data_IF_617444484118
#
_entry.id   IF_617444484118
#
_cell.length_a   1.000
_cell.length_b   1.000
_cell.length_c   1.000
_cell.angle_alpha   90.00
_cell.angle_beta   90.00
_cell.angle_gamma   90.00
#
_symmetry.space_group_name_H-M   'P 1'
#
loop_
_entity.id
_entity.type
_entity.pdbx_description
1 polymer ?
#
# COMPACT_ATOMS: atom_id res chain seq x y z
N UNK A 1 -24.23 -4.17 -29.02
CA UNK A 1 -25.30 -3.53 -28.31
C UNK A 1 -25.70 -4.02 -26.82
N UNK A 2 -25.95 -2.48 -26.01
CA UNK A 2 -26.31 -3.20 -24.50
C UNK A 2 -25.27 -4.06 -23.65
N UNK A 3 -25.28 -3.42 -22.37
CA UNK A 3 -25.33 -2.33 -21.84
C UNK A 3 -24.39 -1.79 -20.60
N UNK A 4 -24.09 -0.43 -20.29
CA UNK A 4 -23.34 0.40 -19.33
C UNK A 4 -23.78 0.09 -18.16
N UNK A 5 -23.58 -0.35 -16.93
CA UNK A 5 -23.64 -0.35 -15.55
C UNK A 5 -23.06 -1.29 -14.89
N UNK A 6 -22.36 -1.21 -13.42
CA UNK A 6 -22.17 0.33 -12.71
C UNK A 6 -21.13 0.76 -12.45
N UNK A 7 -21.63 2.80 -12.15
CA UNK A 7 -20.46 3.42 -11.62
C UNK A 7 -21.22 3.88 -10.49
N UNK A 8 -21.00 3.94 -9.19
CA UNK A 8 -21.24 4.93 -7.59
C UNK A 8 -21.06 3.75 -6.74
N UNK A 9 -20.66 4.81 -5.78
CA UNK A 9 -20.50 4.39 -4.22
C UNK A 9 -19.28 3.43 -3.68
N UNK A 10 -18.62 3.89 -2.98
CA UNK A 10 -19.27 4.70 -1.47
C UNK A 10 -17.40 5.79 -1.79
N UNK A 11 -18.07 7.03 -1.25
CA UNK A 11 -17.02 8.01 -1.11
C UNK A 11 -17.95 8.52 0.38
N UNK A 12 -16.96 9.08 1.31
CA UNK A 12 -17.98 9.21 2.77
C UNK A 12 -17.96 8.17 3.89
N UNK A 13 -17.08 8.07 4.61
CA UNK A 13 -16.90 7.67 6.05
C UNK A 13 -15.50 7.78 6.55
N UNK A 14 -14.95 8.79 6.89
CA UNK A 14 -13.80 9.10 7.75
C UNK A 14 -14.38 10.33 8.24
N UNK A 15 -15.15 10.52 9.05
CA UNK A 15 -15.89 11.70 10.16
C UNK A 15 -15.95 10.90 11.11
N UNK A 16 -15.34 10.31 12.07
CA UNK A 16 -15.25 9.92 13.45
C UNK A 16 -14.85 10.95 14.29
N UNK A 17 -16.07 11.35 14.73
CA UNK A 17 -15.96 12.08 16.38
C UNK A 17 -14.35 12.05 16.96
N UNK A 18 -13.36 13.56 16.98
CA UNK A 18 -12.66 13.46 18.57
C UNK A 18 -13.77 14.34 19.24
N UNK A 19 -14.24 13.40 20.24
CA UNK A 19 -15.09 14.03 21.44
C UNK A 19 -14.46 14.31 22.58
N UNK A 20 -14.68 16.08 22.52
CA UNK A 20 -14.55 17.18 23.20
C UNK A 20 -15.71 18.14 23.69
N UNK A 21 -15.78 17.87 25.20
CA UNK A 21 -16.75 19.38 25.39
C UNK A 21 -16.10 20.17 25.98
N UNK A 22 -16.99 21.20 25.58
CA UNK A 22 -17.24 23.10 26.51
C UNK A 22 -18.41 23.30 26.28
N UNK A 23 -18.90 23.97 26.93
CA UNK A 23 -20.22 24.25 27.35
C UNK A 23 -21.05 25.51 26.62
N UNK A 24 -22.67 25.75 26.98
CA UNK A 24 -23.21 26.91 27.33
C UNK A 24 -23.47 28.02 26.20
N UNK A 25 -24.35 28.37 25.36
CA UNK A 25 -25.09 29.23 24.95
C UNK A 25 -26.59 29.22 24.30
N UNK A 26 -27.54 28.70 24.89
CA UNK A 26 -28.84 29.62 25.36
C UNK A 26 -29.49 30.15 24.13
N UNK A 27 -30.62 29.86 24.42
CA UNK A 27 -31.83 29.98 23.92
C UNK A 27 -32.89 29.26 23.23
N UNK A 28 -33.82 28.76 24.07
CA UNK A 28 -35.16 28.91 24.75
C UNK A 28 -36.22 29.68 23.39
N UNK A 29 -36.90 28.88 23.87
CA UNK A 29 -38.59 28.79 23.17
C UNK A 29 -39.20 27.57 23.02
N UNK A 30 -39.82 27.23 24.04
CA UNK A 30 -40.93 27.14 24.52
C UNK A 30 -42.07 27.36 24.02
N UNK A 31 -42.61 25.72 24.53
CA UNK A 31 -44.43 25.93 24.35
C UNK A 31 -44.59 24.93 22.72
N UNK A 32 -45.92 24.19 22.92
CA UNK A 32 -47.21 23.84 24.04
C UNK A 32 -47.20 22.40 23.39
N UNK A 33 -47.66 21.20 24.80
CA UNK A 33 -48.18 20.41 24.43
C UNK A 33 -49.73 20.38 24.27
N UNK A 34 -50.21 19.51 23.13
CA UNK A 34 -51.75 18.75 23.41
C UNK A 34 -51.91 17.44 22.39
N UNK A 35 -52.14 16.19 23.16
CA UNK A 35 -53.51 15.74 23.68
C UNK A 35 -54.77 15.67 23.13
N UNK A 36 -55.39 15.29 22.66
CA UNK A 36 -56.06 14.35 23.21
C UNK A 36 -56.61 12.90 22.03
N UNK A 37 -57.00 11.95 22.06
CA UNK A 37 -58.56 11.14 22.14
C UNK A 37 -58.72 11.18 20.69
N UNK A 38 -59.98 10.33 20.55
CA UNK A 38 -59.77 8.36 20.66
C UNK A 38 -60.66 7.75 19.52
N UNK A 39 -61.11 6.89 19.53
CA UNK A 39 -62.45 5.68 18.90
C UNK A 39 -61.94 5.31 17.71
N UNK A 40 -61.42 3.88 17.26
CA UNK A 40 -61.73 2.94 17.88
C UNK A 40 -63.26 2.10 16.82
N UNK A 41 -62.37 0.80 16.07
CA UNK A 41 -63.53 -0.42 16.11
C UNK A 41 -62.86 -1.51 15.00
N UNK A 42 -62.72 -2.41 16.35
CA UNK A 42 -63.06 -4.29 15.28
C UNK A 42 -62.34 -4.36 14.38
N UNK A 43 -61.98 -5.97 14.37
CA UNK A 43 -62.24 -6.84 15.31
C UNK A 43 -61.37 -8.48 14.74
N UNK A 44 -60.43 -9.13 14.33
CA UNK A 44 -60.56 -10.28 14.68
C UNK A 44 -59.59 -10.64 15.43
N UNK A 45 -59.55 -12.09 16.01
CA UNK A 45 -58.63 -13.34 16.50
C UNK A 45 -58.18 -14.29 15.39
N UNK A 46 -57.19 -15.09 15.52
CA UNK A 46 -56.82 -15.74 16.59
C UNK A 46 -55.27 -16.29 16.43
N UNK A 47 -54.22 -16.44 16.84
CA UNK A 47 -54.02 -17.41 18.45
C UNK A 47 -52.83 -17.03 19.36
N UNK A 48 -52.51 -17.40 20.06
CA UNK A 48 -51.22 -17.56 20.92
C UNK A 48 -50.36 -18.78 20.70
N UNK A 49 -49.31 -18.53 20.45
CA UNK A 49 -48.25 -19.57 21.37
C UNK A 49 -47.11 -19.34 20.81
N UNK A 50 -45.86 -19.17 21.97
CA UNK A 50 -44.43 -18.80 22.09
C UNK A 50 -43.56 -20.06 22.69
N UNK A 51 -43.37 -21.11 22.01
CA UNK A 51 -42.27 -21.69 22.29
C UNK A 51 -40.60 -21.42 22.11
N UNK A 52 -39.92 -22.02 23.02
CA UNK A 52 -38.34 -21.24 23.16
C UNK A 52 -37.70 -22.46 22.48
N UNK A 53 -37.24 -22.55 21.59
CA UNK A 53 -36.22 -23.42 21.04
C UNK A 53 -34.94 -22.37 20.82
N UNK A 54 -34.06 -23.21 21.87
CA UNK A 54 -32.39 -23.31 21.85
C UNK A 54 -32.01 -23.99 20.39
N UNK A 55 -32.05 -23.12 19.01
CA UNK A 55 -31.18 -23.43 18.24
C UNK A 55 -30.00 -23.37 18.18
N UNK A 56 -28.96 -23.96 19.05
CA UNK A 56 -28.27 -23.84 19.11
C UNK A 56 -26.78 -24.43 17.60
N UNK A 57 -27.27 -23.17 16.60
CA UNK A 57 -26.73 -23.20 15.66
C UNK A 57 -24.66 -23.09 15.78
N UNK A 58 -24.28 -24.04 15.98
CA UNK A 58 -22.98 -24.19 15.77
C UNK A 58 -22.62 -23.89 14.14
N UNK A 59 -22.63 -22.88 13.94
CA UNK A 59 -22.00 -22.34 12.94
C UNK A 59 -20.60 -23.21 12.47
N UNK A 60 -20.57 -24.42 12.04
CA UNK A 60 -19.85 -24.77 11.21
C UNK A 60 -18.99 -23.98 9.71
N UNK A 61 -18.18 -23.25 10.38
CA UNK A 61 -17.29 -22.65 10.03
C UNK A 61 -17.04 -23.69 8.30
N UNK A 62 -17.53 -23.13 7.66
CA UNK A 62 -17.52 -24.15 5.91
C UNK A 62 -16.02 -23.09 5.61
N UNK A 63 -15.21 -24.35 5.88
CA UNK A 63 -13.44 -23.78 5.64
C UNK A 63 -13.69 -23.17 4.06
N UNK A 64 -14.00 -21.79 4.27
CA UNK A 64 -14.11 -21.12 2.85
C UNK A 64 -12.46 -21.67 1.99
N UNK A 65 -12.54 -21.93 1.03
CA UNK A 65 -11.32 -22.55 0.00
C UNK A 65 -11.78 -21.98 -1.06
N UNK A 66 -11.24 -21.14 -1.86
CA UNK A 66 -10.97 -20.38 -2.82
C UNK A 66 -10.11 -21.38 -4.21
N UNK A 67 -10.55 -20.96 -5.30
CA UNK A 67 -10.13 -21.38 -6.10
C UNK A 67 -8.37 -20.80 -6.94
N UNK A 68 -7.70 -22.04 -7.52
CA UNK A 68 -6.43 -20.95 -7.42
C UNK A 68 -6.45 -19.71 -8.60
N UNK A 69 -7.49 -19.58 -9.39
CA UNK A 69 -7.68 -18.16 -9.72
C UNK A 69 -8.33 -17.32 -9.15
N UNK A 70 -8.74 -17.59 -8.22
CA UNK A 70 -8.94 -16.76 -7.12
C UNK A 70 -7.99 -16.16 -5.75
N UNK A 71 -6.65 -17.16 -5.70
CA UNK A 71 -5.46 -17.29 -4.93
C UNK A 71 -4.89 -16.18 -5.78
N UNK A 72 -4.50 -16.52 -7.37
CA UNK A 72 -3.68 -16.25 -8.14
C UNK A 72 -4.09 -14.34 -7.95
N UNK A 73 -5.68 -13.72 -7.81
CA UNK A 73 -5.97 -12.59 -7.76
C UNK A 73 -5.64 -11.85 -6.88
N UNK A 74 -5.27 -12.37 -5.93
CA UNK A 74 -4.50 -12.12 -4.30
C UNK A 74 -3.49 -11.82 -4.43
N UNK A 75 -2.21 -12.02 -4.85
CA UNK A 75 -1.39 -12.16 -5.11
C UNK A 75 -0.85 -10.59 -6.04
N UNK A 76 0.52 -10.28 -5.27
CA UNK A 76 0.39 -8.81 -5.75
C UNK A 76 1.65 -8.92 -6.97
N UNK A 77 0.47 -8.10 -8.10
CA UNK A 77 1.24 -8.34 -9.82
C UNK A 77 2.85 -8.22 -9.88
N UNK A 78 3.63 -9.28 -10.38
CA UNK A 78 4.68 -8.99 -10.92
C UNK A 78 5.19 -9.33 -12.03
N UNK A 79 6.18 -8.85 -13.05
CA UNK A 79 6.53 -9.41 -14.51
C UNK A 79 7.71 -10.26 -14.17
N UNK A 80 7.90 -11.18 -15.42
CA UNK A 80 9.26 -11.75 -15.75
C UNK A 80 10.41 -10.95 -16.41
N UNK A 81 11.45 -11.32 -15.54
CA UNK A 81 12.76 -10.85 -16.36
C UNK A 81 13.76 -11.75 -16.32
N UNK A 82 14.20 -11.46 -17.95
CA UNK A 82 15.43 -12.60 -18.36
C UNK A 82 16.67 -12.53 -17.60
N UNK A 83 17.31 -12.11 -17.01
CA UNK A 83 18.32 -11.71 -16.13
C UNK A 83 18.32 -10.72 -15.25
N UNK A 84 18.12 -11.04 -13.81
CA UNK A 84 18.32 -9.70 -13.04
C UNK A 84 19.61 -9.21 -12.66
N UNK A 85 20.69 -9.76 -13.45
CA UNK A 85 22.16 -9.38 -12.97
C UNK A 85 23.08 -9.26 -14.34
N UNK A 86 23.93 -8.29 -14.49
CA UNK A 86 24.89 -7.72 -15.54
C UNK A 86 26.20 -8.88 -14.97
N UNK A 87 26.64 -9.26 -16.33
CA UNK A 87 28.20 -10.05 -16.28
C UNK A 87 29.73 -9.41 -16.26
N UNK A 88 29.05 -7.71 -15.90
CA UNK A 88 30.58 -7.05 -15.64
C UNK A 88 30.15 -6.38 -14.63
N UNK A 89 31.20 -6.01 -13.85
CA UNK A 89 31.39 -5.60 -12.83
C UNK A 89 31.49 -3.62 -13.61
N UNK A 90 30.67 -2.66 -12.74
CA UNK A 90 30.82 -1.18 -12.75
C UNK A 90 31.90 -0.83 -11.88
N UNK A 91 32.48 0.65 -12.05
CA UNK A 91 32.85 1.78 -10.73
C UNK A 91 31.59 2.71 -10.87
N UNK A 92 31.78 3.20 -9.35
CA UNK A 92 30.69 4.45 -9.24
C UNK A 92 31.39 5.09 -10.28
N UNK A 93 32.18 5.96 -10.93
CA UNK A 93 32.84 6.94 -11.58
C UNK A 93 32.01 6.47 -12.87
N UNK A 94 32.33 5.31 -13.38
CA UNK A 94 31.50 4.88 -15.19
C UNK A 94 30.30 4.83 -15.02
N UNK A 95 29.63 4.41 -13.67
CA UNK A 95 28.18 4.67 -13.68
C UNK A 95 27.34 6.36 -14.20
N UNK A 96 28.35 7.11 -13.37
CA UNK A 96 27.82 8.67 -13.45
C UNK A 96 28.61 8.95 -14.84
N UNK A 97 29.39 8.44 -15.63
CA UNK A 97 30.35 9.26 -16.97
C UNK A 97 29.53 8.78 -18.24
N UNK A 98 28.63 7.85 -17.80
CA UNK A 98 28.04 6.33 -19.25
C UNK A 98 26.83 6.66 -19.15
N UNK A 99 25.69 7.28 -17.76
CA UNK A 99 24.69 6.64 -17.84
C UNK A 99 23.73 7.85 -17.13
N UNK A 100 24.49 9.22 -16.59
CA UNK A 100 23.45 10.00 -15.76
C UNK A 100 23.48 11.47 -17.24
N UNK A 101 22.46 12.11 -16.60
CA UNK A 101 21.55 12.58 -17.69
C UNK A 101 21.96 14.14 -17.00
N UNK A 102 21.44 14.98 -17.56
CA UNK A 102 21.94 16.33 -17.92
C UNK A 102 21.18 17.14 -16.76
N UNK A 103 20.35 16.64 -15.68
CA UNK A 103 19.29 16.83 -14.77
C UNK A 103 20.13 15.91 -13.09
N UNK A 104 21.12 15.52 -13.66
CA UNK A 104 21.67 14.40 -12.62
C UNK A 104 21.27 13.16 -12.48
N UNK A 105 19.98 12.69 -13.49
CA UNK A 105 19.49 11.31 -13.33
C UNK A 105 20.04 10.49 -13.81
N UNK A 106 19.85 8.94 -13.41
CA UNK A 106 20.63 7.36 -13.85
C UNK A 106 19.52 6.87 -14.26
N UNK A 107 19.06 6.75 -15.29
CA UNK A 107 18.07 5.91 -16.40
C UNK A 107 18.13 4.55 -16.99
N UNK A 108 18.19 2.93 -16.15
CA UNK A 108 18.24 1.76 -17.17
C UNK A 108 16.88 1.44 -17.35
N UNK A 109 16.89 0.71 -18.67
CA UNK A 109 15.50 0.01 -18.75
C UNK A 109 15.48 -1.53 -18.24
N UNK A 110 14.53 -1.56 -17.74
CA UNK A 110 14.18 -3.12 -17.18
C UNK A 110 14.46 -4.37 -18.56
N UNK A 111 14.28 -3.95 -19.76
CA UNK A 111 14.84 -4.62 -20.74
C UNK A 111 16.79 -5.01 -20.48
N UNK A 112 17.38 -3.98 -19.86
CA UNK A 112 18.84 -3.74 -19.79
C UNK A 112 19.20 -3.65 -18.18
N UNK A 113 19.22 -5.29 -18.17
CA UNK A 113 20.10 -5.96 -16.90
C UNK A 113 20.28 -4.77 -15.52
N UNK A 114 19.48 -4.85 -15.04
CA UNK A 114 18.67 -3.98 -13.97
C UNK A 114 19.74 -4.07 -12.55
N UNK A 115 20.04 -4.79 -12.40
CA UNK A 115 21.05 -5.15 -11.16
C UNK A 115 22.30 -5.21 -11.66
N UNK A 116 23.40 -4.05 -11.08
CA UNK A 116 24.73 -4.48 -11.31
C UNK A 116 25.63 -4.58 -9.88
N UNK A 117 26.46 -5.35 -10.31
CA UNK A 117 27.73 -5.56 -9.13
C UNK A 117 28.58 -4.02 -9.37
N UNK A 118 28.91 -3.11 -8.48
CA UNK A 118 29.50 -1.61 -8.42
C UNK A 118 30.91 -2.32 -7.39
N UNK A 119 31.98 -1.91 -7.84
CA UNK A 119 33.14 -2.09 -7.51
C UNK A 119 34.02 -0.72 -6.89
N UNK A 120 33.58 -0.48 -5.07
CA UNK A 120 34.15 0.83 -4.98
C UNK A 120 35.51 0.61 -4.61
N UNK A 121 36.41 0.97 -5.68
CA UNK A 121 37.97 1.06 -5.25
C UNK A 121 38.90 1.27 -6.86
N UNK A 122 39.60 2.01 -6.96
CA UNK A 122 40.77 1.38 -8.52
C UNK A 122 41.85 0.81 -8.11
N UNK A 123 41.49 0.38 -7.09
CA UNK A 123 43.44 -0.32 -6.62
C UNK A 123 43.19 -1.27 -5.61
N UNK A 124 42.22 -1.76 -5.16
CA UNK A 124 42.15 -3.13 -4.44
C UNK A 124 40.75 -3.57 -4.52
N UNK A 125 40.34 -4.65 -5.35
CA UNK A 125 38.65 -5.66 -5.35
C UNK A 125 38.26 -5.72 -4.16
N UNK A 126 37.60 -5.23 -3.69
CA UNK A 126 37.00 -6.06 -1.95
C UNK A 126 36.01 -5.48 -1.22
N UNK A 127 35.17 -4.38 -1.94
CA UNK A 127 33.78 -4.03 -1.71
C UNK A 127 33.19 -3.96 -3.12
N UNK A 128 32.23 -5.56 -3.36
CA UNK A 128 31.21 -5.60 -4.19
C UNK A 128 29.98 -5.28 -3.64
N UNK A 129 29.23 -4.28 -4.39
CA UNK A 129 27.79 -3.94 -4.31
C UNK A 129 26.90 -4.56 -4.74
N UNK A 130 25.40 -4.96 -4.80
CA UNK A 130 24.93 -5.34 -5.44
C UNK A 130 23.55 -4.36 -5.74
N UNK A 131 23.39 -3.27 -6.37
CA UNK A 131 22.62 -2.52 -6.43
C UNK A 131 21.53 -2.58 -8.06
N UNK A 132 20.10 -2.24 -7.15
CA UNK A 132 19.42 -2.17 -8.47
C UNK A 132 19.12 -0.79 -9.02
N UNK A 133 19.29 -0.72 -10.31
CA UNK A 133 18.90 0.61 -11.29
C UNK A 133 18.09 1.06 -12.06
N UNK A 134 16.75 -0.09 -11.69
CA UNK A 134 15.31 0.21 -12.90
C UNK A 134 14.71 1.18 -11.54
N UNK A 135 13.45 1.26 -12.09
CA UNK A 135 11.89 1.98 -11.22
C UNK A 135 11.41 0.81 -10.72
N UNK A 136 11.85 -0.34 -10.34
CA UNK A 136 10.56 -1.04 -10.07
C UNK A 136 11.48 -2.19 -8.95
N UNK A 137 10.67 -2.94 -7.98
CA UNK A 137 11.66 -3.39 -7.15
C UNK A 137 11.84 -4.93 -7.62
N UNK A 138 12.88 -5.34 -7.29
CA UNK A 138 13.49 -6.46 -8.22
C UNK A 138 13.78 -7.93 -7.06
N UNK A 139 12.86 -8.92 -7.13
CA UNK A 139 13.16 -10.57 -7.12
C UNK A 139 14.06 -10.74 -7.58
N UNK A 140 15.51 -10.93 -7.55
CA UNK A 140 16.39 -11.38 -8.26
C UNK A 140 16.42 -13.12 -8.60
N UNK A 141 15.90 -13.70 -7.01
CA UNK A 141 15.78 -15.29 -6.90
C UNK A 141 14.99 -15.90 -7.73
N UNK A 142 13.27 -15.08 -7.80
CA UNK A 142 12.05 -15.24 -8.64
C UNK A 142 12.49 -15.19 -10.05
N UNK A 143 13.11 -14.18 -10.62
CA UNK A 143 13.55 -13.37 -11.29
C UNK A 143 12.19 -12.81 -12.11
N UNK A 144 11.79 -11.65 -10.31
CA UNK A 144 10.39 -11.26 -10.92
C UNK A 144 10.70 -9.58 -10.71
N UNK A 145 9.65 -9.03 -11.14
CA UNK A 145 9.94 -7.08 -10.83
C UNK A 145 8.36 -6.90 -10.45
N UNK A 146 8.23 -5.86 -9.50
CA UNK A 146 7.27 -5.43 -8.75
C UNK A 146 6.88 -4.40 -9.63
N UNK A 147 6.04 -4.25 -10.91
CA UNK A 147 6.01 -3.50 -12.00
C UNK A 147 4.68 -2.86 -12.08
N UNK A 148 4.24 -2.12 -12.67
CA UNK A 148 3.07 -1.60 -13.11
C UNK A 148 2.63 -1.57 -14.61
N UNK A 149 2.43 -2.43 -14.86
CA UNK A 149 1.91 -3.10 -16.44
C UNK A 149 1.11 -1.97 -17.58
N UNK A 150 0.82 -0.91 -17.11
CA UNK A 150 0.10 0.13 -18.03
C UNK A 150 0.46 1.56 -17.30
N UNK A 151 0.20 2.59 -18.79
CA UNK A 151 0.20 3.97 -18.52
C UNK A 151 -1.07 4.25 -17.33
N UNK A 152 -2.09 3.50 -18.11
CA UNK A 152 -3.08 3.74 -16.68
C UNK A 152 -3.09 3.43 -15.06
N UNK A 153 -2.28 2.62 -14.85
CA UNK A 153 -2.12 2.65 -13.33
C UNK A 153 -1.04 3.74 -12.87
N UNK A 154 0.53 3.75 -13.69
CA UNK A 154 0.75 4.84 -13.48
C UNK A 154 0.30 5.96 -13.36
N UNK A 155 -0.44 6.82 -14.30
CA UNK A 155 -1.64 7.73 -14.44
C UNK A 155 -2.19 7.60 -12.83
N UNK A 156 -2.86 7.05 -12.64
CA UNK A 156 -3.77 6.41 -11.11
C UNK A 156 -2.78 6.45 -10.26
N UNK A 157 -1.75 6.10 -9.65
CA UNK A 157 -1.05 6.23 -8.58
C UNK A 157 0.41 7.49 -8.38
N UNK A 158 0.26 8.26 -9.54
CA UNK A 158 0.82 9.48 -9.62
C UNK A 158 -0.53 10.37 -9.33
N UNK A 159 -1.40 10.57 -9.79
CA UNK A 159 -2.90 11.45 -9.72
C UNK A 159 -3.51 11.42 -8.02
N UNK A 160 -3.49 9.85 -7.56
CA UNK A 160 -2.97 9.39 -5.88
C UNK A 160 -2.37 10.14 -4.98
N UNK A 161 -1.19 10.16 -5.24
CA UNK A 161 -0.05 10.86 -4.59
C UNK A 161 -0.41 12.62 -4.51
N UNK A 162 -0.50 12.93 -5.71
CA UNK A 162 -0.95 14.16 -5.09
C UNK A 162 -2.35 14.52 -5.17
N UNK A 163 -3.29 13.62 -4.92
CA UNK A 163 -4.57 13.79 -4.35
C UNK A 163 -4.57 13.96 -2.51
N UNK A 164 -3.21 13.13 -2.15
CA UNK A 164 -2.79 12.95 -0.72
C UNK A 164 -1.80 13.89 -0.72
N UNK A 165 -1.79 15.22 -0.85
CA UNK A 165 -0.97 16.26 0.12
C UNK A 165 -0.79 16.21 1.75
N UNK A 166 0.10 16.34 2.19
CA UNK A 166 0.35 16.28 3.72
C UNK A 166 -0.37 18.05 3.92
N UNK A 167 -0.39 18.33 5.08
CA UNK A 167 -1.05 19.69 5.83
C UNK A 167 -0.27 20.36 5.29
N UNK A 168 1.00 20.16 4.83
CA UNK A 168 2.59 21.26 4.43
C UNK A 168 2.04 21.85 3.06
N UNK A 169 1.62 21.28 2.50
CA UNK A 169 1.44 20.96 1.39
C UNK A 169 -0.05 21.46 0.65
N UNK A 170 -0.73 21.30 1.08
CA UNK A 170 -2.12 21.84 1.01
C UNK A 170 -2.63 22.42 -0.10
N UNK A 171 -2.94 22.31 -1.97
CA UNK A 171 -2.87 23.72 -2.09
C UNK A 171 -1.47 24.19 -3.16
N UNK A 172 -0.59 23.10 -3.05
CA UNK A 172 0.63 23.02 -3.97
C UNK A 172 -0.45 22.84 -4.93
N UNK A 173 -0.27 23.61 -5.90
CA UNK A 173 -0.24 23.59 -7.98
C UNK A 173 0.59 21.96 -7.90
N UNK A 174 -0.13 21.26 -8.48
CA UNK A 174 0.49 20.50 -9.68
C UNK A 174 1.36 20.21 -10.83
N UNK A 175 2.21 21.55 -11.28
CA UNK A 175 2.85 22.27 -11.67
C UNK A 175 4.34 22.30 -10.93
N UNK A 176 4.02 22.46 -9.84
CA UNK A 176 5.22 22.36 -8.73
C UNK A 176 5.68 21.09 -8.66
N UNK A 177 5.08 20.05 -8.82
CA UNK A 177 5.58 18.79 -8.70
C UNK A 177 6.16 18.13 -9.95
N UNK A 178 7.52 17.63 -9.65
CA UNK A 178 8.11 16.66 -10.66
C UNK A 178 7.54 15.44 -11.32
N UNK A 179 6.82 15.71 -12.73
CA UNK A 179 6.85 14.40 -13.33
C UNK A 179 7.15 13.54 -13.14
N UNK A 180 6.17 12.17 -13.67
CA UNK A 180 7.23 11.18 -13.60
C UNK A 180 8.35 10.55 -14.03
N UNK A 181 8.16 11.54 -15.24
CA UNK A 181 9.61 11.25 -16.20
C UNK A 181 10.61 12.10 -15.15
N UNK A 182 10.44 13.17 -14.44
CA UNK A 182 11.43 13.82 -13.45
C UNK A 182 11.07 13.13 -12.07
N UNK A 183 10.65 12.11 -12.18
CA UNK A 183 10.80 10.89 -10.87
C UNK A 183 12.38 10.66 -10.73
N UNK A 184 12.72 10.70 -9.42
CA UNK A 184 13.96 9.15 -9.43
C UNK A 184 13.38 7.81 -9.59
N UNK A 185 14.10 6.53 -9.84
CA UNK A 185 14.15 5.32 -9.65
C UNK A 185 13.56 4.95 -8.64
N UNK A 186 13.92 6.04 -7.66
CA UNK A 186 13.17 5.49 -6.38
C UNK A 186 11.72 5.64 -6.03
N UNK A 187 11.97 7.25 -6.49
CA UNK A 187 10.16 7.85 -6.12
C UNK A 187 9.38 6.88 -7.10
N UNK A 188 10.04 6.42 -8.60
CA UNK A 188 8.98 5.81 -9.17
C UNK A 188 8.47 4.19 -8.19
N UNK A 189 10.02 3.77 -8.01
CA UNK A 189 9.59 2.26 -7.42
C UNK A 189 8.91 2.60 -6.25
N UNK A 190 8.78 3.04 -5.62
CA UNK A 190 8.17 3.69 -4.28
C UNK A 190 6.45 3.81 -4.42
N UNK A 191 6.76 4.57 -5.64
CA UNK A 191 5.00 5.16 -6.17
C UNK A 191 4.74 3.50 -6.99
N UNK A 192 5.11 3.14 -7.59
CA UNK A 192 4.82 1.66 -8.10
C UNK A 192 4.14 0.35 -6.41
N UNK A 193 4.94 0.71 -5.91
CA UNK A 193 4.82 -0.28 -4.83
C UNK A 193 3.40 0.08 -3.79
N UNK A 194 3.80 0.98 -3.63
CA UNK A 194 2.29 1.56 -3.08
C UNK A 194 0.81 1.28 -3.84
N UNK A 195 1.20 1.38 -4.94
CA UNK A 195 -0.05 0.97 -5.68
C UNK A 195 -0.46 -0.28 -5.66
N UNK A 196 1.26 -1.58 -5.53
CA UNK A 196 1.21 -2.44 -5.78
C UNK A 196 0.64 -3.47 -4.14
N UNK A 197 1.31 -2.88 -3.23
CA UNK A 197 0.64 -3.38 -1.87
C UNK A 197 -0.41 -2.89 -1.28
N UNK A 198 -1.10 -1.88 -1.43
CA UNK A 198 -2.16 -1.98 -1.28
C UNK A 198 -3.49 -2.58 -1.05
N UNK A 199 -4.08 -2.91 -2.11
CA UNK A 199 -5.03 -4.07 -2.27
C UNK A 199 -4.57 -5.22 -0.89
N UNK A 200 -3.71 -5.74 -0.61
CA UNK A 200 -3.02 -6.77 -0.27
C UNK A 200 -3.24 -6.53 1.62
N UNK A 201 -2.57 -5.23 1.53
CA UNK A 201 -2.89 -4.63 3.01
C UNK A 201 -4.70 -4.72 3.44
N UNK A 202 -5.26 -3.70 2.48
CA UNK A 202 -6.78 -4.11 2.41
C UNK A 202 -7.41 -5.54 2.67
N UNK A 203 -6.74 -6.45 2.10
CA UNK A 203 -7.72 -7.46 1.72
C UNK A 203 -7.05 -7.90 3.35
N UNK A 204 -5.86 -8.30 4.03
CA UNK A 204 -5.46 -8.89 5.72
C UNK A 204 -6.85 -7.68 6.33
N UNK A 205 -6.68 -6.25 6.55
CA UNK A 205 -7.10 -6.03 7.23
C UNK A 205 -8.99 -5.80 7.17
N UNK A 206 -9.46 -6.15 5.82
CA UNK A 206 -10.82 -6.74 5.74
C UNK A 206 -11.24 -7.86 6.52
N UNK A 207 -10.09 -9.08 6.46
CA UNK A 207 -9.95 -10.34 7.14
C UNK A 207 -10.29 -10.26 8.81
N UNK A 208 -8.98 -9.47 9.10
CA UNK A 208 -9.07 -8.86 10.30
C UNK A 208 -10.55 -8.32 11.26
N UNK A 209 -11.19 -7.53 10.08
CA UNK A 209 -12.01 -6.49 11.02
C UNK A 209 -13.32 -7.81 10.89
N UNK A 210 -13.40 -8.84 10.32
CA UNK A 210 -14.31 -9.92 10.26
C UNK A 210 -13.82 -11.13 11.01
N UNK A 211 -13.07 -11.38 11.55
CA UNK A 211 -12.02 -12.19 11.96
C UNK A 211 -12.04 -13.32 11.56
N UNK A 212 -11.48 -13.14 10.38
CA UNK A 212 -11.28 -14.57 9.28
C UNK A 212 -9.69 -14.42 9.34
N UNK A 213 -9.03 -14.51 10.33
CA UNK A 213 -7.41 -14.91 10.27
C UNK A 213 -6.44 -16.27 9.51
N UNK A 214 -7.71 -17.06 9.42
CA UNK A 214 -7.81 -18.43 8.44
C UNK A 214 -8.21 -18.52 6.99
N UNK A 215 -8.46 -17.26 6.94
CA UNK A 215 -8.95 -17.30 5.47
C UNK A 215 -7.88 -17.08 4.65
N UNK A 216 -8.24 -17.82 3.32
CA UNK A 216 -7.07 -17.73 2.12
C UNK A 216 -6.52 -16.38 2.20
N UNK A 217 -7.27 -15.62 1.83
CA UNK A 217 -6.82 -14.23 1.37
C UNK A 217 -5.93 -12.99 2.91
N UNK A 218 -5.92 -13.82 3.94
CA UNK A 218 -5.65 -13.50 5.04
C UNK A 218 -4.08 -14.15 4.89
N UNK A 219 -4.09 -15.72 4.57
CA UNK A 219 -2.72 -16.45 4.86
C UNK A 219 -2.04 -15.79 2.91
N UNK A 220 -2.52 -15.43 1.97
CA UNK A 220 -1.85 -14.99 1.10
C UNK A 220 -1.34 -13.35 1.30
N UNK A 221 -2.39 -12.70 1.30
CA UNK A 221 -1.24 -11.76 2.72
C UNK A 221 -0.32 -11.57 2.97
N UNK A 222 -0.11 -12.51 3.74
CA UNK A 222 1.05 -12.69 4.62
C UNK A 222 1.90 -12.95 3.77
N UNK A 223 1.80 -14.48 2.44
CA UNK A 223 2.60 -14.82 1.59
C UNK A 223 3.19 -13.77 1.15
N UNK A 224 2.53 -12.87 0.60
CA UNK A 224 3.01 -11.74 -0.16
C UNK A 224 3.79 -10.26 0.38
N UNK A 225 3.47 -10.56 1.60
CA UNK A 225 4.52 -9.27 2.29
C UNK A 225 5.75 -9.94 2.89
N UNK A 226 5.64 -11.27 3.26
CA UNK A 226 6.78 -12.27 3.52
C UNK A 226 7.96 -12.45 2.44
N UNK A 227 7.34 -12.16 1.32
CA UNK A 227 8.21 -12.55 0.36
C UNK A 227 9.08 -10.90 -0.37
N UNK A 228 7.66 -10.02 -0.52
CA UNK A 228 8.36 -8.87 -0.43
C UNK A 228 9.16 -8.05 0.68
N UNK A 229 9.01 -8.27 1.90
CA UNK A 229 10.01 -7.76 3.01
C UNK A 229 11.53 -9.03 2.83
N UNK A 230 11.26 -10.02 1.97
CA UNK A 230 12.69 -10.64 2.18
C UNK A 230 14.29 -9.92 1.97
N UNK A 231 15.42 -9.99 2.27
CA UNK A 231 16.34 -9.11 2.11
C UNK A 231 16.88 -9.32 0.55
N UNK A 232 16.46 -10.19 0.05
CA UNK A 232 16.85 -10.27 -1.57
C UNK A 232 15.96 -9.46 -2.62
N UNK A 233 14.84 -8.79 -2.03
CA UNK A 233 14.21 -8.28 -3.21
C UNK A 233 15.00 -6.89 -2.72
N UNK A 234 15.74 -6.39 -4.32
CA UNK A 234 16.28 -5.25 -3.70
C UNK A 234 15.33 -4.08 -4.26
N UNK A 235 14.99 -2.41 -3.34
CA UNK A 235 14.36 -1.85 -4.25
C UNK A 235 15.06 -0.68 -4.92
N UNK A 236 14.81 0.48 -6.00
CA UNK A 236 16.01 1.10 -6.82
C UNK A 236 17.01 1.42 -5.80
N UNK A 237 17.90 2.14 -5.97
CA UNK A 237 18.55 2.95 -5.77
C UNK A 237 18.78 4.05 -5.78
N UNK A 238 19.07 4.91 -4.48
CA UNK A 238 19.09 6.45 -3.95
C UNK A 238 20.11 6.95 -5.28
N UNK A 239 19.52 8.21 -5.83
CA UNK A 239 20.43 8.61 -6.93
C UNK A 239 21.00 9.95 -6.28
N UNK A 240 20.00 10.47 -5.62
CA UNK A 240 20.18 11.79 -4.69
C UNK A 240 20.47 12.11 -3.50
N UNK A 241 21.18 12.89 -3.49
CA UNK A 241 21.37 13.27 -1.64
C UNK A 241 19.69 13.22 -0.44
N UNK A 242 18.55 13.36 -1.74
CA UNK A 242 17.39 13.00 -0.85
C UNK A 242 17.21 12.10 -0.43
N UNK A 243 17.30 11.25 -2.13
CA UNK A 243 16.55 9.47 -2.39
C UNK A 243 17.37 8.89 -0.88
N UNK A 244 18.42 9.44 -0.76
CA UNK A 244 19.41 8.20 0.18
C UNK A 244 18.23 8.26 1.72
N UNK A 245 17.76 9.18 2.01
CA UNK A 245 17.23 9.12 3.34
C UNK A 245 15.68 8.77 2.88
N UNK A 246 14.50 8.52 1.95
CA UNK A 246 13.91 8.05 0.92
C UNK A 246 14.35 6.50 1.04
N UNK A 247 15.37 6.28 0.65
CA UNK A 247 15.69 4.58 0.65
C UNK A 247 15.66 3.88 1.79
N UNK A 248 16.44 4.70 2.97
CA UNK A 248 16.74 4.00 4.14
C UNK A 248 15.36 3.77 4.50
N UNK A 249 14.24 4.94 4.76
CA UNK A 249 13.02 4.85 5.22
C UNK A 249 11.96 3.43 4.18
N UNK A 250 12.49 3.97 3.18
CA UNK A 250 11.67 1.83 2.07
C UNK A 250 12.54 0.95 2.91
N UNK A 251 13.76 0.79 2.79
CA UNK A 251 14.54 -0.26 3.43
C UNK A 251 13.87 -0.68 4.84
N UNK A 252 13.67 0.44 5.94
CA UNK A 252 12.52 0.28 7.18
C UNK A 252 11.21 -0.03 6.80
N UNK A 253 10.64 -0.02 5.99
CA UNK A 253 9.09 -0.16 5.47
C UNK A 253 9.11 -1.69 4.59
N UNK A 254 10.16 -2.01 4.13
CA UNK A 254 9.80 -3.09 3.38
C UNK A 254 10.99 -4.40 4.78
N UNK A 255 11.26 -4.20 5.41
CA UNK A 255 11.25 -4.83 6.67
C UNK A 255 10.29 -5.11 7.34
N UNK A 256 9.61 -3.82 7.83
CA UNK A 256 8.25 -4.10 8.07
C UNK A 256 7.11 -4.82 7.96
N UNK A 257 7.25 -4.81 6.07
CA UNK A 257 6.20 -5.86 5.74
C UNK A 257 6.65 -6.85 5.82
N UNK A 258 7.87 -7.44 5.82
CA UNK A 258 8.39 -9.19 6.60
C UNK A 258 8.14 -9.37 7.71
N UNK A 259 7.83 -8.45 8.84
CA UNK A 259 7.53 -8.42 9.98
C UNK A 259 6.04 -9.25 10.13
N UNK A 260 5.06 -8.85 9.36
CA UNK A 260 3.66 -9.08 8.99
C UNK A 260 3.83 -10.00 8.55
N UNK A 261 4.62 -10.86 7.40
CA UNK A 261 4.40 -11.84 6.61
C UNK A 261 5.14 -12.83 7.88
N UNK A 262 6.14 -13.15 8.17
CA UNK A 262 6.61 -13.81 9.13
C UNK A 262 6.11 -14.17 10.68
N UNK A 263 4.82 -13.17 10.76
CA UNK A 263 4.33 -13.33 12.12
C UNK A 263 3.52 -14.52 12.49
N UNK A 264 3.61 -15.40 13.24
CA UNK A 264 3.49 -16.65 13.73
C UNK A 264 1.96 -16.90 14.28
N UNK A 265 0.99 -17.69 14.13
CA UNK A 265 -0.23 -17.94 14.42
C UNK A 265 -0.95 -16.79 14.89
N UNK A 266 -1.24 -15.56 14.08
CA UNK A 266 -2.57 -14.37 14.14
C UNK A 266 -3.65 -14.88 14.97
N UNK A 267 -3.98 -15.93 13.96
CA UNK A 267 -5.71 -16.28 14.67
C UNK A 267 -5.40 -16.59 16.73
N UNK A 268 -4.10 -16.98 17.00
CA UNK A 268 -4.28 -17.23 18.56
C UNK A 268 -3.45 -15.77 19.15
N UNK A 269 -2.89 -14.86 18.07
CA UNK A 269 -2.31 -13.90 18.82
C UNK A 269 -2.67 -12.53 18.27
N UNK A 270 -4.06 -12.13 18.18
CA UNK A 270 -4.82 -11.51 17.53
C UNK A 270 -4.03 -9.59 17.46
N UNK A 271 -4.46 -9.35 18.60
CA UNK A 271 -4.14 -8.17 19.61
C UNK A 271 -2.63 -7.87 19.22
N UNK A 272 -1.76 -8.41 18.85
CA UNK A 272 -0.48 -8.37 18.82
C UNK A 272 -0.10 -8.07 17.13
N UNK A 273 -0.71 -9.07 16.72
CA UNK A 273 -0.56 -8.98 15.07
C UNK A 273 -1.37 -7.64 14.83
N UNK A 274 -2.31 -7.37 14.82
CA UNK A 274 -3.53 -5.92 14.61
C UNK A 274 -2.44 -4.91 15.10
N UNK A 275 -1.51 -4.64 16.79
CA UNK A 275 -0.38 -3.90 16.55
C UNK A 275 0.29 -3.75 15.82
N UNK A 276 1.00 -4.54 15.23
CA UNK A 276 2.34 -5.04 13.95
C UNK A 276 1.74 -4.33 12.94
N UNK A 277 0.89 -5.12 11.91
CA UNK A 277 -0.08 -4.21 11.23
C UNK A 277 -0.67 -3.32 11.13
N UNK A 278 -1.05 -2.08 12.12
CA UNK A 278 -1.48 -1.11 12.44
C UNK A 278 -0.04 -0.34 12.10
N UNK A 279 0.89 -0.29 12.95
CA UNK A 279 2.12 0.21 12.63
C UNK A 279 2.78 -0.03 11.21
N UNK A 280 2.64 -1.08 10.56
CA UNK A 280 2.91 -0.91 9.13
C UNK A 280 2.69 -0.62 8.22
N UNK A 281 1.11 -0.36 8.24
CA UNK A 281 0.32 0.19 7.78
C UNK A 281 0.22 1.81 7.94
N UNK A 282 0.61 2.34 9.06
CA UNK A 282 0.76 3.85 9.41
C UNK A 282 1.91 3.91 8.52
N UNK A 283 3.36 3.37 8.88
CA UNK A 283 4.24 3.16 8.12
C UNK A 283 4.29 3.55 5.73
N UNK A 284 3.34 2.37 5.90
CA UNK A 284 3.90 2.52 4.60
C UNK A 284 2.44 3.81 4.43
N UNK A 285 1.69 3.94 4.83
CA UNK A 285 0.52 5.47 4.45
C UNK A 285 1.76 6.88 4.81
N UNK A 286 2.54 7.05 5.58
CA UNK A 286 3.64 7.37 4.90
C UNK A 286 4.57 8.10 4.32
N UNK A 287 4.68 7.03 3.26
CA UNK A 287 5.27 7.13 2.27
C UNK A 287 4.62 7.89 1.43
N UNK A 288 3.44 8.45 1.06
CA UNK A 288 3.04 8.73 0.57
C UNK A 288 2.41 10.50 0.93
N UNK A 289 3.04 10.45 1.99
CA UNK A 289 4.16 11.97 2.62
C UNK A 289 5.67 12.26 1.91
N UNK A 290 6.10 11.45 2.39
CA UNK A 290 7.50 11.38 2.08
C UNK A 290 7.80 11.76 0.09
N UNK A 291 7.36 10.91 -0.52
CA UNK A 291 7.19 11.01 -2.07
C UNK A 291 6.62 12.42 -2.71
N UNK A 292 5.05 13.14 -1.80
CA UNK A 292 5.05 14.19 -1.90
C UNK A 292 5.82 15.33 -1.79
N UNK A 293 6.86 15.33 -0.72
CA UNK A 293 8.03 15.81 -0.21
C UNK A 293 9.24 16.23 -1.37
N UNK A 294 9.32 15.18 -1.63
CA UNK A 294 10.26 14.36 -2.74
C UNK A 294 10.16 15.20 -4.17
N UNK A 295 9.01 14.92 -4.54
CA UNK A 295 8.61 15.29 -5.67
C UNK A 295 8.53 17.07 -5.87
N UNK A 296 8.08 17.75 -4.75
CA UNK A 296 8.04 19.18 -4.77
C UNK A 296 9.48 19.78 -4.29
N UNK A 297 10.41 18.37 -3.93
CA UNK A 297 12.18 19.34 -3.78
C UNK A 297 12.74 19.48 -4.90
N UNK A 298 13.50 20.51 -5.33
CA UNK A 298 14.46 20.56 -6.34
C UNK A 298 15.07 19.36 -5.69
N UNK A 299 15.42 17.94 -5.79
CA UNK A 299 16.68 17.45 -5.25
C UNK A 299 17.93 17.44 -5.66
N UNK A 300 18.58 18.80 -6.09
CA UNK A 300 19.58 19.42 -6.66
C UNK A 300 19.85 20.83 -6.45
N UNK A 301 18.95 21.22 -4.85
CA UNK A 301 19.71 22.35 -4.24
C UNK A 301 21.31 22.72 -4.86
N UNK A 302 21.37 23.80 -4.44
CA UNK A 302 22.66 24.69 -5.34
C UNK A 302 24.17 23.79 -4.11
#
# INVERSE_FOLDING_TARGET
MKKWLLVAAASLLLAACGKGESAEEAKETAATADKTEEHASEEKAEKVEKETEEENSKEESSKVELSQEEMDKLRIPTVPINSPYHEKDHTEQELVENYMDETGRIYFSLTEEPIRTIVSGTTSPKVSNITNYSDAFINPVDKQAYQLQSQAEIDQIYKLILANQPKQLQGTDPSEYRTWEQATNLERGMMQMLYLVGPTMNDIKTAMDRDLYNHPAFVVGQEELEKLGAPLVFAPAPQTPLDYKLFQNMKMIQAMWGEVGEFENPAENKEEFEKVYAQVRQETNNLFVRINYALTEDGFGE
#
